data_IF_766815714493
#
_entry.id   IF_766815714493
#
_cell.length_a   1.000
_cell.length_b   1.000
_cell.length_c   1.000
_cell.angle_alpha   90.00
_cell.angle_beta   90.00
_cell.angle_gamma   90.00
#
_symmetry.space_group_name_H-M   'P 1'
#
loop_
_entity.id
_entity.type
_entity.pdbx_description
1 polymer ?
#
# COMPACT_ATOMS: atom_id res chain seq x y z
N UNK A 1 -17.08 -12.96 28.52
CA UNK A 1 -18.55 -11.59 28.12
C UNK A 1 -18.38 -10.98 26.90
N UNK A 2 -19.48 -10.42 26.81
CA UNK A 2 -19.63 -10.01 25.09
C UNK A 2 -18.67 -8.00 26.00
N UNK A 3 -17.79 -8.25 24.61
CA UNK A 3 -16.85 -6.64 24.84
C UNK A 3 -15.65 -7.35 25.49
N UNK A 4 -15.49 -8.35 26.18
CA UNK A 4 -14.17 -8.72 26.55
C UNK A 4 -13.07 -9.08 25.47
N UNK A 5 -11.65 -9.37 25.72
CA UNK A 5 -10.69 -9.55 24.68
C UNK A 5 -11.00 -10.84 24.42
N UNK A 6 -11.10 -12.29 25.32
CA UNK A 6 -11.20 -12.96 25.14
C UNK A 6 -12.52 -13.63 24.48
N UNK A 7 -13.68 -13.07 24.63
CA UNK A 7 -14.76 -13.03 24.10
C UNK A 7 -14.45 -12.40 22.33
N UNK A 8 -13.98 -11.23 22.21
CA UNK A 8 -13.30 -10.48 20.65
C UNK A 8 -12.55 -11.89 19.93
N UNK A 9 -11.62 -12.40 20.74
CA UNK A 9 -10.88 -13.53 20.03
C UNK A 9 -11.90 -14.52 19.96
N UNK A 10 -12.78 -14.84 20.75
CA UNK A 10 -13.64 -16.30 20.80
C UNK A 10 -14.39 -15.88 19.14
N UNK A 11 -14.83 -14.97 19.03
CA UNK A 11 -15.34 -14.64 18.10
C UNK A 11 -15.02 -14.66 16.63
N UNK A 12 -13.76 -13.68 16.31
CA UNK A 12 -12.64 -13.80 15.28
C UNK A 12 -12.70 -15.14 14.52
N UNK A 13 -12.01 -16.24 16.23
CA UNK A 13 -11.95 -17.30 15.34
C UNK A 13 -13.10 -18.28 15.50
N UNK A 14 -14.19 -17.94 15.62
CA UNK A 14 -14.98 -18.54 15.32
C UNK A 14 -15.50 -18.33 13.82
N UNK A 15 -15.35 -16.86 13.32
CA UNK A 15 -15.35 -16.53 11.90
C UNK A 15 -14.53 -16.72 11.08
N UNK A 16 -13.74 -16.95 11.17
CA UNK A 16 -12.59 -17.55 10.27
C UNK A 16 -12.65 -18.61 10.04
N UNK A 17 -12.85 -19.55 11.16
CA UNK A 17 -13.38 -21.00 10.85
C UNK A 17 -14.84 -21.77 10.14
N UNK A 18 -15.52 -20.90 10.35
CA UNK A 18 -16.96 -20.67 9.44
C UNK A 18 -16.79 -20.98 7.60
N UNK A 19 -16.07 -21.70 7.36
CA UNK A 19 -15.86 -22.14 6.03
C UNK A 19 -17.59 -22.18 4.99
N UNK A 20 -18.79 -22.30 5.94
CA UNK A 20 -20.10 -22.19 5.15
C UNK A 20 -20.54 -21.03 5.18
N UNK A 21 -20.53 -20.35 6.05
CA UNK A 21 -20.77 -18.69 5.76
C UNK A 21 -19.72 -18.29 5.18
N UNK A 22 -18.28 -18.32 5.34
CA UNK A 22 -17.52 -17.59 3.82
C UNK A 22 -18.25 -17.96 2.88
N UNK A 23 -18.43 -19.32 2.30
CA UNK A 23 -18.96 -19.36 0.95
C UNK A 23 -20.24 -19.10 0.62
N UNK A 24 -21.04 -19.04 1.45
CA UNK A 24 -22.43 -17.94 1.31
C UNK A 24 -22.19 -16.89 0.72
N UNK A 25 -21.02 -16.06 1.24
CA UNK A 25 -21.27 -14.73 1.57
C UNK A 25 -20.38 -14.59 0.18
N UNK A 26 -19.44 -15.41 -0.10
CA UNK A 26 -18.70 -14.79 -1.15
C UNK A 26 -18.43 -13.55 -1.83
N UNK A 27 -17.95 -12.87 -2.27
CA UNK A 27 -17.25 -11.67 -2.34
C UNK A 27 -18.14 -10.55 -1.93
N UNK A 28 -19.43 -11.09 -1.69
CA UNK A 28 -20.32 -9.73 -1.43
C UNK A 28 -19.57 -8.82 0.16
N UNK A 29 -19.03 -9.20 0.89
CA UNK A 29 -18.80 -8.12 1.96
C UNK A 29 -17.40 -6.91 1.58
N UNK A 30 -16.95 -6.93 0.07
CA UNK A 30 -15.90 -6.60 -0.39
C UNK A 30 -16.35 -6.10 -1.23
N UNK A 31 -17.63 -5.82 -2.18
CA UNK A 31 -18.44 -5.40 -3.18
C UNK A 31 -18.91 -3.73 -3.10
N UNK A 32 -18.65 -3.00 -1.78
CA UNK A 32 -19.04 -1.60 -1.38
C UNK A 32 -17.95 -1.22 -1.59
N UNK A 33 -16.54 -1.43 -1.16
CA UNK A 33 -15.11 -1.31 -1.19
C UNK A 33 -14.99 -1.08 -2.52
N UNK A 34 -14.96 -1.71 -3.27
CA UNK A 34 -15.10 -1.78 -4.75
C UNK A 34 -15.17 -1.13 -5.89
N UNK A 35 -16.86 -0.54 -5.39
CA UNK A 35 -17.77 0.13 -5.91
C UNK A 35 -16.74 1.61 -5.30
N UNK A 36 -16.82 1.81 -4.40
CA UNK A 36 -16.17 2.87 -4.02
C UNK A 36 -14.24 3.07 -4.51
N UNK A 37 -13.69 2.41 -4.90
CA UNK A 37 -12.66 2.14 -5.73
C UNK A 37 -12.80 2.67 -6.84
N UNK A 38 -13.88 2.10 -7.51
CA UNK A 38 -13.70 2.39 -9.21
C UNK A 38 -14.91 4.05 -9.01
N UNK A 39 -15.03 4.61 -8.34
CA UNK A 39 -15.92 6.21 -7.81
C UNK A 39 -14.70 6.74 -8.32
N UNK A 40 -13.37 6.59 -7.93
CA UNK A 40 -12.63 7.69 -7.75
C UNK A 40 -12.30 8.06 -9.18
N UNK A 41 -12.41 9.07 -9.50
CA UNK A 41 -12.46 10.11 -10.88
C UNK A 41 -11.14 10.93 -11.22
N UNK A 42 -10.52 11.04 -9.87
CA UNK A 42 -8.85 12.72 -9.51
C UNK A 42 -8.11 12.00 -8.80
N UNK A 43 -7.07 12.23 -9.19
CA UNK A 43 -5.89 12.01 -8.68
C UNK A 43 -6.05 12.84 -6.91
N UNK A 44 -7.18 13.69 -6.84
CA UNK A 44 -7.01 14.40 -5.46
C UNK A 44 -8.18 13.28 -4.47
N UNK A 45 -9.27 13.02 -5.55
CA UNK A 45 -9.83 11.68 -4.79
C UNK A 45 -8.92 10.39 -4.43
N UNK A 46 -8.37 10.21 -5.24
CA UNK A 46 -6.74 8.85 -4.85
C UNK A 46 -6.34 9.15 -3.62
N UNK A 47 -5.79 10.13 -3.68
CA UNK A 47 -4.97 10.75 -2.61
C UNK A 47 -6.33 10.53 -0.89
N UNK A 48 -7.38 11.36 -1.18
CA UNK A 48 -7.84 11.42 -0.04
C UNK A 48 -8.34 10.13 0.16
N UNK A 49 -8.96 9.10 -0.79
CA UNK A 49 -8.58 7.28 -0.66
C UNK A 49 -7.56 7.20 0.04
N UNK A 50 -6.50 7.15 -0.43
CA UNK A 50 -5.32 6.65 -0.18
C UNK A 50 -4.93 6.62 1.80
N UNK A 51 -5.16 8.38 2.13
CA UNK A 51 -4.73 8.90 3.52
C UNK A 51 -5.71 7.97 4.01
N UNK A 52 -6.86 8.19 3.94
CA UNK A 52 -8.39 7.20 4.53
C UNK A 52 -7.93 5.51 4.63
N UNK A 53 -7.70 4.54 3.73
CA UNK A 53 -7.28 3.31 3.88
C UNK A 53 -6.14 3.73 4.99
N UNK A 54 -4.60 4.34 4.98
CA UNK A 54 -3.47 3.90 5.05
C UNK A 54 -3.86 5.01 6.95
N UNK A 55 -5.03 5.25 7.43
CA UNK A 55 -5.68 5.34 8.48
C UNK A 55 -6.03 3.89 9.31
N UNK A 56 -7.06 2.75 8.42
CA UNK A 56 -7.01 1.63 8.54
C UNK A 56 -6.30 0.55 9.01
N UNK A 57 -5.01 0.91 8.48
CA UNK A 57 -3.00 0.11 8.29
C UNK A 57 -3.38 -0.32 6.88
N UNK A 58 -3.92 0.30 6.48
CA UNK A 58 -3.61 -0.57 4.93
C UNK A 58 -2.34 0.54 4.74
N UNK A 59 -1.56 -0.33 3.20
CA UNK A 59 -0.22 0.48 2.63
C UNK A 59 -0.46 1.29 1.34
N UNK A 60 -1.05 1.68 0.89
CA UNK A 60 -1.89 2.05 -0.51
C UNK A 60 -0.68 2.51 -1.35
N UNK A 61 0.04 3.12 -1.66
CA UNK A 61 1.31 3.98 -1.92
C UNK A 61 2.48 3.63 -1.72
N UNK A 62 2.98 3.95 -0.22
CA UNK A 62 3.92 3.88 0.79
C UNK A 62 3.25 3.04 2.52
N UNK A 63 4.51 2.80 2.89
CA UNK A 63 4.19 2.11 4.38
C UNK A 63 4.41 3.30 4.84
N UNK A 64 3.36 2.81 6.29
CA UNK A 64 3.55 3.65 7.38
C UNK A 64 3.40 2.90 8.38
N UNK A 65 4.00 3.76 9.74
CA UNK A 65 4.26 2.88 11.19
C UNK A 65 4.62 3.52 11.68
N UNK A 66 4.56 3.29 13.38
CA UNK A 66 4.97 3.92 14.42
C UNK A 66 5.88 2.84 15.16
N UNK A 67 7.33 2.98 15.26
CA UNK A 67 7.89 2.49 15.96
C UNK A 67 8.91 3.35 17.26
N UNK A 68 9.65 2.30 17.57
CA UNK A 68 11.08 3.45 18.67
C UNK A 68 11.58 3.99 17.55
N UNK A 69 12.34 5.11 17.95
CA UNK A 69 13.12 5.98 17.24
C UNK A 69 14.91 5.36 17.32
N UNK A 70 15.13 5.11 16.61
CA UNK A 70 16.80 4.42 16.42
C UNK A 70 17.76 4.82 16.74
N UNK A 71 17.65 6.21 16.70
CA UNK A 71 18.45 7.38 17.72
C UNK A 71 17.78 7.78 18.93
N UNK A 72 16.78 7.20 19.97
CA UNK A 72 16.46 7.67 20.46
C UNK A 72 15.16 6.76 21.25
N UNK A 73 15.70 5.82 21.74
CA UNK A 73 14.59 4.48 21.87
C UNK A 73 13.58 4.55 22.89
N UNK A 74 13.95 5.76 23.80
CA UNK A 74 12.77 6.14 24.60
C UNK A 74 11.72 6.71 23.95
N UNK A 75 11.91 7.20 22.35
CA UNK A 75 11.05 7.85 21.66
C UNK A 75 10.41 7.40 20.98
N UNK A 76 8.50 6.85 20.69
CA UNK A 76 8.11 7.08 19.16
C UNK A 76 8.40 7.68 17.96
N UNK A 77 8.75 7.27 16.83
CA UNK A 77 8.70 8.27 15.58
C UNK A 77 7.74 7.38 14.50
N UNK A 78 7.24 8.84 13.56
CA UNK A 78 6.31 8.24 12.75
C UNK A 78 7.60 7.89 11.58
N UNK A 79 7.37 6.42 11.00
CA UNK A 79 8.13 5.73 9.52
C UNK A 79 7.45 5.89 8.31
N UNK A 80 8.01 6.30 7.53
CA UNK A 80 7.46 6.79 6.31
C UNK A 80 8.53 5.75 5.07
N UNK A 81 8.21 4.66 4.74
CA UNK A 81 8.50 3.46 3.56
C UNK A 81 8.07 3.38 2.15
N UNK A 82 8.90 2.92 1.92
CA UNK A 82 8.42 2.64 -0.16
C UNK A 82 7.41 1.37 -0.08
N UNK A 83 6.66 1.73 -0.84
CA UNK A 83 5.51 0.12 -0.96
C UNK A 83 5.97 -1.24 -0.62
N UNK A 84 4.99 -1.79 -0.20
CA UNK A 84 5.40 -3.04 -0.26
C UNK A 84 5.07 -3.62 -2.00
N UNK A 85 5.35 -4.82 -2.27
CA UNK A 85 5.33 -5.26 -3.85
C UNK A 85 4.49 -6.88 -3.10
N UNK A 86 3.30 -7.24 -4.00
CA UNK A 86 3.03 -8.15 -3.83
C UNK A 86 3.83 -9.81 -4.09
N UNK A 87 4.65 -9.65 -5.16
CA UNK A 87 5.47 -10.79 -5.53
C UNK A 87 6.98 -10.85 -4.30
N UNK A 88 7.06 -9.60 -2.98
CA UNK A 88 7.67 -9.61 -2.09
C UNK A 88 9.27 -8.38 -3.05
N UNK A 89 9.55 -8.75 -3.97
CA UNK A 89 11.13 -7.61 -3.73
C UNK A 89 10.80 -7.46 -5.45
N UNK A 90 11.64 -6.55 -5.76
CA UNK A 90 11.59 -5.48 -7.35
C UNK A 90 12.37 -6.87 -8.08
N UNK A 91 12.83 -7.64 -7.99
CA UNK A 91 13.77 -8.63 -8.56
C UNK A 91 12.44 -9.61 -9.41
N UNK A 92 11.42 -9.95 -8.96
CA UNK A 92 10.60 -10.48 -9.47
C UNK A 92 9.73 -9.72 -10.23
N UNK A 93 9.55 -8.76 -10.42
CA UNK A 93 9.18 -7.38 -11.74
C UNK A 93 10.21 -7.40 -12.37
N UNK A 94 11.36 -7.18 -12.41
CA UNK A 94 12.66 -6.48 -13.31
C UNK A 94 13.27 -7.46 -13.53
N UNK A 95 13.59 -8.92 -13.03
CA UNK A 95 14.38 -10.15 -14.09
C UNK A 95 13.74 -10.77 -14.78
N UNK A 96 14.04 -11.04 -16.02
CA UNK A 96 13.51 -11.71 -17.12
C UNK A 96 13.24 -13.71 -16.71
N UNK A 97 13.73 -13.53 -15.94
CA UNK A 97 13.95 -15.19 -15.32
C UNK A 97 12.59 -15.65 -14.98
N UNK A 98 12.03 -14.55 -14.50
CA UNK A 98 10.94 -14.35 -13.27
C UNK A 98 9.92 -14.42 -14.27
N UNK A 99 9.95 -14.67 -15.92
CA UNK A 99 8.60 -14.61 -16.70
C UNK A 99 7.07 -15.47 -16.39
N UNK A 100 7.14 -16.34 -15.88
CA UNK A 100 6.50 -17.61 -15.56
C UNK A 100 5.71 -16.84 -14.54
N UNK A 101 6.76 -16.51 -13.05
CA UNK A 101 5.71 -15.85 -12.18
C UNK A 101 5.09 -14.85 -12.19
N UNK A 102 5.61 -14.07 -13.10
CA UNK A 102 4.60 -12.82 -13.36
C UNK A 102 3.43 -13.36 -13.91
N UNK A 103 3.55 -14.02 -15.05
CA UNK A 103 2.44 -14.81 -15.54
C UNK A 103 1.40 -15.64 -14.95
N UNK A 104 1.86 -16.10 -13.83
CA UNK A 104 1.24 -16.95 -12.99
C UNK A 104 0.55 -16.26 -11.85
N UNK A 105 0.90 -14.89 -12.01
CA UNK A 105 0.46 -13.71 -10.84
C UNK A 105 -0.91 -13.14 -11.38
N UNK A 106 -0.45 -12.82 -12.99
CA UNK A 106 -1.16 -12.14 -13.78
C UNK A 106 -2.85 -12.98 -13.73
N UNK A 107 -2.55 -14.35 -13.77
CA UNK A 107 -3.48 -15.17 -13.72
C UNK A 107 -4.58 -15.20 -12.76
N UNK A 108 -3.82 -15.35 -11.34
CA UNK A 108 -4.10 -14.91 -10.35
C UNK A 108 -5.04 -13.84 -9.71
N UNK A 109 -4.92 -12.96 -10.32
CA UNK A 109 -5.38 -11.78 -10.37
C UNK A 109 -6.87 -11.61 -11.00
N UNK A 110 -6.74 -12.28 -12.69
CA UNK A 110 -7.59 -11.81 -13.11
C UNK A 110 -8.76 -13.22 -12.53
N UNK A 111 -8.76 -14.35 -12.28
CA UNK A 111 -9.05 -15.17 -11.76
C UNK A 111 -9.44 -14.40 -10.46
N UNK A 112 -9.02 -13.84 -9.18
CA UNK A 112 -9.53 -13.30 -8.30
C UNK A 112 -10.60 -12.00 -8.76
N UNK A 113 -10.37 -11.33 -9.55
CA UNK A 113 -11.46 -10.03 -10.41
C UNK A 113 -12.66 -11.02 -11.08
N UNK A 114 -12.49 -12.08 -11.78
CA UNK A 114 -14.01 -12.44 -11.74
C UNK A 114 -14.74 -13.43 -10.68
N UNK A 115 -14.12 -13.73 -9.74
CA UNK A 115 -14.73 -14.40 -8.38
C UNK A 115 -15.16 -12.69 -7.48
N UNK A 116 -14.61 -12.16 -7.96
CA UNK A 116 -15.23 -10.84 -7.28
C UNK A 116 -16.38 -10.18 -7.90
N UNK A 117 -16.63 -10.72 -9.14
CA UNK A 117 -17.63 -10.78 -9.90
C UNK A 117 -17.58 -9.77 -11.05
N UNK A 118 -16.48 -9.21 -11.91
CA UNK A 118 -16.10 -9.13 -13.06
C UNK A 118 -16.16 -9.61 -14.21
N UNK A 119 -16.35 -8.90 -15.35
CA UNK A 119 -16.24 -10.10 -16.59
C UNK A 119 -15.00 -9.89 -17.00
N UNK A 120 -15.24 -10.89 -17.99
CA UNK A 120 -13.48 -11.73 -18.33
C UNK A 120 -12.57 -10.48 -18.81
N UNK A 121 -13.48 -9.70 -19.67
CA UNK A 121 -12.71 -8.78 -20.63
C UNK A 121 -12.33 -7.54 -19.18
N UNK A 122 -13.06 -6.96 -18.13
CA UNK A 122 -12.52 -6.80 -16.99
C UNK A 122 -11.56 -6.93 -15.84
N UNK A 123 -11.64 -8.59 -15.70
CA UNK A 123 -10.50 -8.89 -15.18
C UNK A 123 -9.39 -9.19 -15.59
N UNK A 124 -9.40 -9.36 -16.70
CA UNK A 124 -8.13 -9.27 -17.84
C UNK A 124 -7.40 -7.63 -17.83
N UNK A 125 -8.38 -6.62 -18.31
CA UNK A 125 -7.81 -5.16 -17.49
C UNK A 125 -7.33 -4.68 -16.41
N UNK A 126 -8.20 -5.30 -15.18
CA UNK A 126 -7.21 -5.13 -14.37
C UNK A 126 -6.13 -5.46 -14.21
N UNK A 127 -5.97 -7.21 -14.57
CA UNK A 127 -4.65 -7.65 -14.24
C UNK A 127 -3.53 -6.92 -14.81
N UNK A 128 -3.99 -6.66 -15.99
CA UNK A 128 -3.04 -6.20 -16.92
C UNK A 128 -2.67 -4.99 -16.17
N UNK A 129 -3.42 -3.68 -15.54
CA UNK A 129 -2.92 -2.42 -15.28
C UNK A 129 -2.41 -2.69 -13.99
N UNK A 130 -2.99 -3.79 -13.08
CA UNK A 130 -2.29 -4.04 -11.52
C UNK A 130 -0.82 -4.49 -11.92
N UNK A 131 -0.64 -5.53 -12.69
CA UNK A 131 1.29 -5.51 -12.94
C UNK A 131 1.89 -4.45 -14.00
N UNK A 132 0.92 -3.85 -14.51
CA UNK A 132 2.12 -2.30 -15.10
C UNK A 132 2.42 -1.38 -13.63
N UNK A 133 1.13 -0.75 -13.31
CA UNK A 133 1.73 -0.28 -12.33
C UNK A 133 2.48 -1.13 -10.83
N UNK A 134 2.56 -2.13 -10.76
CA UNK A 134 3.53 -2.60 -9.78
C UNK A 134 4.94 -2.29 -10.24
N UNK A 135 5.11 -3.19 -11.98
CA UNK A 135 6.27 -3.05 -12.20
C UNK A 135 7.13 -1.65 -12.27
N UNK A 136 6.57 -0.90 -12.13
CA UNK A 136 6.57 0.64 -12.46
C UNK A 136 7.00 1.19 -10.80
N UNK A 137 5.99 0.60 -10.28
CA UNK A 137 6.95 0.83 -8.34
C UNK A 137 8.07 -0.09 -7.98
N UNK A 138 7.71 -1.25 -8.49
CA UNK A 138 9.46 -1.98 -7.92
C UNK A 138 10.35 -1.30 -8.82
N UNK A 139 10.43 -0.63 -9.88
CA UNK A 139 11.51 -0.45 -10.25
C UNK A 139 12.06 1.04 -9.50
N UNK A 140 11.31 1.74 -8.89
CA UNK A 140 11.62 2.53 -8.01
C UNK A 140 12.21 1.89 -6.55
N UNK A 141 11.90 1.01 -6.28
CA UNK A 141 12.10 -0.11 -4.94
C UNK A 141 13.58 -0.21 -4.62
N UNK A 142 14.00 0.10 -3.35
CA UNK A 142 15.45 -0.67 -3.30
C UNK A 142 15.57 -1.83 -3.27
N UNK A 143 16.38 -2.53 -3.50
CA UNK A 143 16.59 -4.24 -3.29
C UNK A 143 16.70 -4.58 -2.00
N UNK A 144 16.52 -5.46 -1.36
CA UNK A 144 16.88 -6.43 -0.98
C UNK A 144 18.25 -6.07 0.16
N UNK A 145 19.22 -5.97 -1.05
CA UNK A 145 20.34 -5.97 0.01
C UNK A 145 20.58 -4.42 0.75
N UNK A 146 20.25 -3.54 -0.09
CA UNK A 146 20.09 -1.70 0.06
C UNK A 146 18.93 -1.56 1.11
N UNK A 147 17.86 -2.21 1.62
CA UNK A 147 16.91 -2.46 2.58
C UNK A 147 17.48 -3.05 3.90
N UNK A 148 18.71 -3.84 4.00
CA UNK A 148 19.48 -3.92 5.05
C UNK A 148 20.56 -3.16 5.45
N UNK A 149 20.66 -2.01 4.84
CA UNK A 149 21.17 -0.87 5.59
C UNK A 149 21.18 -0.18 6.49
N UNK A 150 20.67 -0.57 7.47
CA UNK A 150 19.79 0.20 8.93
C UNK A 150 20.30 1.92 8.72
N UNK A 151 21.37 2.23 8.40
CA UNK A 151 22.10 3.86 8.34
C UNK A 151 21.39 4.10 6.77
N UNK A 152 21.52 3.58 5.62
CA UNK A 152 20.97 4.13 4.65
C UNK A 152 19.23 4.32 4.50
N UNK A 153 18.59 3.59 5.23
CA UNK A 153 17.26 3.66 5.67
C UNK A 153 16.75 4.56 7.06
N UNK A 154 17.60 5.22 7.68
CA UNK A 154 16.83 5.93 8.77
C UNK A 154 17.49 7.42 8.56
N UNK A 155 16.27 8.48 8.49
CA UNK A 155 16.20 9.50 7.61
C UNK A 155 15.29 10.38 8.45
N UNK A 156 15.79 10.49 9.66
CA UNK A 156 14.86 11.85 10.18
C UNK A 156 14.84 13.20 9.53
N UNK A 157 13.95 13.45 9.10
CA UNK A 157 13.70 14.69 8.30
C UNK A 157 12.17 15.35 8.57
N UNK A 158 12.73 17.31 8.66
CA UNK A 158 11.36 18.12 8.71
C UNK A 158 10.49 17.58 7.38
N UNK A 159 9.02 17.30 7.95
CA UNK A 159 8.25 17.21 6.86
C UNK A 159 8.00 17.93 5.54
N UNK A 160 7.85 19.39 6.31
CA UNK A 160 8.26 20.60 5.44
C UNK A 160 9.31 20.58 4.64
N UNK A 161 10.23 20.13 4.70
CA UNK A 161 11.54 19.80 3.97
C UNK A 161 11.18 18.74 2.67
N UNK A 162 10.45 17.85 3.61
CA UNK A 162 10.68 16.24 2.68
C UNK A 162 9.10 17.00 1.21
N UNK A 163 8.46 17.39 1.75
CA UNK A 163 7.44 17.71 0.82
C UNK A 163 7.93 18.41 0.14
N UNK A 164 8.39 19.38 -0.03
CA UNK A 164 9.39 20.59 -0.76
C UNK A 164 10.42 19.73 -1.78
N UNK A 165 10.68 18.74 -1.52
CA UNK A 165 11.60 17.87 -2.00
C UNK A 165 11.40 16.92 -2.95
N UNK A 166 9.86 16.23 -2.25
CA UNK A 166 8.78 15.21 -3.26
C UNK A 166 8.09 16.17 -3.65
N UNK A 167 7.76 16.94 -4.44
CA UNK A 167 6.90 17.40 -5.66
C UNK A 167 6.23 16.90 -6.54
N UNK A 168 4.88 16.63 -6.74
CA UNK A 168 4.12 15.87 -7.36
C UNK A 168 2.91 14.52 -6.93
N UNK A 169 2.74 14.81 -5.67
CA UNK A 169 2.15 14.09 -4.67
C UNK A 169 1.25 15.01 -3.53
N UNK A 170 0.06 15.23 -3.62
CA UNK A 170 -0.42 16.11 -2.51
C UNK A 170 -0.08 15.88 -1.44
N UNK A 171 0.80 16.17 -0.64
CA UNK A 171 1.33 15.72 0.37
C UNK A 171 0.60 16.47 1.49
N UNK A 172 -0.22 17.66 1.09
CA UNK A 172 -0.52 18.42 2.12
C UNK A 172 -2.12 17.92 2.01
N UNK A 173 -2.84 17.30 1.45
CA UNK A 173 -3.83 16.85 1.32
C UNK A 173 -3.87 15.45 2.20
N UNK A 174 -3.03 14.91 1.65
CA UNK A 174 -2.53 13.90 2.21
C UNK A 174 -2.13 13.38 4.01
N UNK A 175 -1.63 14.46 4.42
CA UNK A 175 -1.19 14.78 5.95
C UNK A 175 -2.07 14.69 6.60
N UNK A 176 -3.35 16.14 5.83
CA UNK A 176 -4.34 16.28 6.56
C UNK A 176 -5.30 15.13 6.53
N UNK A 177 -5.68 14.58 6.01
CA UNK A 177 -6.55 12.87 5.88
C UNK A 177 -5.81 12.12 6.71
N UNK A 178 -4.67 12.01 6.65
CA UNK A 178 -3.75 11.46 7.85
C UNK A 178 -3.79 11.61 9.46
N UNK A 179 -4.61 12.98 9.69
CA UNK A 179 -4.53 13.90 10.34
C UNK A 179 -3.08 13.68 11.49
N UNK A 180 -1.58 14.34 10.34
CA UNK A 180 -0.61 14.55 10.47
C UNK A 180 0.14 16.11 11.04
N UNK A 181 -0.82 16.84 10.66
CA UNK A 181 -0.63 18.26 10.82
C UNK A 181 0.19 18.73 12.14
N UNK A 182 0.67 18.03 13.33
CA UNK A 182 0.94 18.48 14.17
C UNK A 182 2.51 17.88 14.38
N UNK A 183 3.13 17.07 13.10
CA UNK A 183 4.12 15.90 13.42
C UNK A 183 4.80 17.15 12.76
N UNK A 184 5.71 17.11 13.30
CA UNK A 184 7.15 17.98 13.01
C UNK A 184 8.25 17.08 11.76
N UNK A 185 8.23 16.29 12.10
CA UNK A 185 9.29 15.13 11.82
C UNK A 185 9.09 13.92 11.77
N UNK A 186 9.61 12.83 10.44
CA UNK A 186 9.31 11.59 10.68
C UNK A 186 10.71 11.12 9.92
N UNK A 187 10.86 9.61 9.90
CA UNK A 187 11.79 8.89 9.48
C UNK A 187 11.22 8.25 8.31
N UNK A 188 12.11 8.84 7.17
CA UNK A 188 11.89 8.90 5.69
C UNK A 188 12.56 7.54 5.45
N UNK A 189 12.34 6.36 5.19
CA UNK A 189 12.98 5.27 4.98
C UNK A 189 13.76 5.77 3.49
N UNK A 190 13.39 4.89 2.65
CA UNK A 190 13.88 4.87 0.87
C UNK A 190 13.80 6.16 -0.05
N UNK A 191 14.78 6.88 0.85
CA UNK A 191 14.49 8.38 -0.21
C UNK A 191 14.44 8.51 -1.40
N UNK A 192 15.17 7.31 -2.33
CA UNK A 192 14.93 7.51 -3.91
C UNK A 192 13.56 7.10 -4.49
N UNK A 193 13.50 6.25 -3.61
CA UNK A 193 11.85 5.83 -3.81
C UNK A 193 11.09 6.86 -3.96
N UNK A 194 10.99 7.73 -2.97
CA UNK A 194 10.25 8.74 -2.87
C UNK A 194 10.22 10.10 -3.96
N UNK A 195 11.28 10.29 -4.01
CA UNK A 195 12.24 11.09 -5.24
C UNK A 195 11.60 10.71 -6.69
N UNK A 196 11.23 9.53 -6.78
CA UNK A 196 10.80 9.10 -7.92
C UNK A 196 9.51 8.64 -8.07
N UNK A 197 8.72 8.55 -6.66
CA UNK A 197 7.46 8.16 -7.18
C UNK A 197 6.95 9.54 -7.13
N UNK A 198 7.78 10.60 -7.10
CA UNK A 198 6.92 12.12 -7.08
C UNK A 198 7.20 12.61 -8.51
N UNK A 199 8.16 11.98 -9.35
CA UNK A 199 8.09 12.16 -10.56
C UNK A 199 6.95 11.62 -11.17
N UNK A 200 6.95 10.11 -11.04
CA UNK A 200 6.00 9.38 -11.48
C UNK A 200 4.50 9.51 -11.83
N UNK A 201 3.95 9.69 -10.32
CA UNK A 201 2.66 9.53 -9.98
C UNK A 201 1.88 11.00 -10.38
N UNK A 202 2.58 12.01 -10.83
CA UNK A 202 1.84 13.12 -11.60
C UNK A 202 1.67 12.38 -13.44
N UNK A 203 1.96 11.45 -13.80
CA UNK A 203 2.18 10.90 -15.11
C UNK A 203 1.51 9.74 -15.16
N UNK A 204 1.23 9.35 -14.33
CA UNK A 204 0.83 8.12 -14.33
C UNK A 204 -0.98 7.72 -14.44
N UNK A 205 -1.42 7.35 -15.04
CA UNK A 205 -3.30 7.24 -15.22
C UNK A 205 -3.93 7.07 -14.05
N UNK A 206 -5.27 7.41 -14.03
CA UNK A 206 -5.76 7.12 -12.95
C UNK A 206 -6.23 5.56 -13.07
#
# INVERSE_FOLDING_TARGET
KAGSNEYRVSVLYKQAIDSVKRNELGAQPILDELKSIEAINSKEALVDFAAQQDNKGDDTFFGTYVMADAENSDMNIFNLNQTSLALGNKEYYTDPKNGEIIKSYNQYIERIAQLAGYSAEEAQRIAKNNIAVSTQLAKMCYSQTELRDAQRNFNKVQIKKFVADNPGFDWARYIKGRNLQTLESWNAGQLKFFKDFSKWFPTADL
#
